data_IF_277386597117
#
_entry.id   IF_277386597117
#
_cell.length_a   1.000
_cell.length_b   1.000
_cell.length_c   1.000
_cell.angle_alpha   90.00
_cell.angle_beta   90.00
_cell.angle_gamma   90.00
#
_symmetry.space_group_name_H-M   'P 1'
#
loop_
_entity.id
_entity.type
_entity.pdbx_description
1 polymer ?
#
# COMPACT_ATOMS: atom_id res chain seq x y z
N UNK A 1 -6.08 -22.18 -19.72
CA UNK A 1 -6.75 -20.56 -19.43
C UNK A 1 -7.91 -20.43 -18.21
N UNK A 2 -7.60 -20.40 -16.36
CA UNK A 2 -8.27 -19.89 -15.65
C UNK A 2 -8.31 -18.76 -15.96
N UNK A 3 -9.68 -17.88 -16.30
CA UNK A 3 -10.25 -16.71 -16.76
C UNK A 3 -10.17 -15.69 -15.20
N UNK A 4 -10.24 -16.81 -14.06
CA UNK A 4 -10.30 -16.11 -12.63
C UNK A 4 -8.83 -15.74 -12.21
N UNK A 5 -8.30 -16.82 -12.54
CA UNK A 5 -6.88 -16.33 -12.88
C UNK A 5 -6.17 -15.74 -12.91
N UNK A 6 -6.08 -15.64 -14.69
CA UNK A 6 -6.13 -14.59 -15.34
C UNK A 6 -6.30 -12.80 -15.35
N UNK A 7 -7.58 -12.64 -14.48
CA UNK A 7 -8.22 -11.93 -14.00
C UNK A 7 -7.58 -11.50 -12.70
N UNK A 8 -7.45 -12.24 -11.80
CA UNK A 8 -6.29 -12.14 -10.73
C UNK A 8 -5.12 -11.32 -11.18
N UNK A 9 -4.22 -12.08 -12.32
CA UNK A 9 -3.25 -11.64 -12.67
C UNK A 9 -3.08 -9.85 -13.17
N UNK A 10 -4.07 -9.93 -13.82
CA UNK A 10 -4.18 -8.59 -14.63
C UNK A 10 -4.55 -7.34 -13.55
N UNK A 11 -5.57 -7.44 -12.14
CA UNK A 11 -5.37 -6.50 -11.39
C UNK A 11 -4.00 -6.57 -10.74
N UNK A 12 -3.44 -7.65 -10.40
CA UNK A 12 -1.86 -7.32 -9.24
C UNK A 12 -1.53 -6.29 -10.32
N UNK A 13 -1.52 -6.65 -11.79
CA UNK A 13 -0.15 -5.69 -12.35
C UNK A 13 -0.80 -4.94 -12.40
N UNK A 14 -1.84 -4.37 -12.31
CA UNK A 14 -2.32 -2.68 -12.91
C UNK A 14 -2.23 -1.75 -10.89
N UNK A 15 -2.25 -3.17 -10.03
CA UNK A 15 -1.86 -2.18 -8.70
C UNK A 15 -0.46 -2.51 -8.30
N UNK A 16 0.34 -3.04 -9.12
CA UNK A 16 1.84 -2.61 -8.81
C UNK A 16 2.18 -1.91 -9.93
N UNK A 17 1.55 -0.94 -10.82
CA UNK A 17 1.81 -0.10 -11.70
C UNK A 17 1.46 1.46 -11.13
N UNK A 18 0.80 1.44 -10.13
CA UNK A 18 -0.13 2.23 -9.22
C UNK A 18 0.62 2.51 -8.09
N UNK A 19 1.02 1.63 -7.41
CA UNK A 19 2.21 1.12 -6.36
C UNK A 19 3.71 2.10 -6.70
N UNK A 20 3.88 1.72 -8.07
CA UNK A 20 5.31 1.93 -8.32
C UNK A 20 5.10 3.58 -8.80
N UNK A 21 3.93 4.02 -9.37
CA UNK A 21 3.69 5.33 -9.32
C UNK A 21 3.90 6.09 -7.78
N UNK A 22 3.53 5.77 -6.74
CA UNK A 22 3.64 6.30 -5.57
C UNK A 22 5.07 6.43 -5.06
N UNK A 23 6.21 6.00 -5.45
CA UNK A 23 7.67 5.99 -5.78
C UNK A 23 8.10 7.30 -6.39
N UNK A 24 7.44 7.49 -7.37
CA UNK A 24 7.96 8.99 -8.32
C UNK A 24 7.48 10.27 -7.54
N UNK A 25 6.33 9.54 -6.44
CA UNK A 25 5.97 10.97 -5.98
C UNK A 25 6.15 11.39 -4.42
N UNK A 26 7.27 12.24 -4.21
CA UNK A 26 7.02 12.54 -3.07
C UNK A 26 6.15 13.59 -2.08
N UNK A 27 5.20 13.01 -1.18
CA UNK A 27 4.13 13.28 -0.04
C UNK A 27 4.37 14.43 0.10
N UNK A 28 5.63 14.98 0.64
CA UNK A 28 5.68 16.78 1.12
C UNK A 28 5.40 17.62 -0.05
N UNK A 29 5.58 17.03 -1.10
CA UNK A 29 5.71 18.10 -2.29
C UNK A 29 3.57 17.87 -3.03
N UNK A 30 3.28 17.14 -3.18
CA UNK A 30 1.81 16.44 -3.17
C UNK A 30 0.81 15.54 -2.55
N UNK A 31 0.91 16.06 -1.21
CA UNK A 31 -0.15 15.38 -0.32
C UNK A 31 -1.52 14.98 -0.66
N UNK A 32 -2.18 15.46 -1.64
CA UNK A 32 -3.32 15.51 -2.29
C UNK A 32 -3.03 14.06 -3.11
N UNK A 33 -2.53 14.35 -3.97
CA UNK A 33 -2.09 13.52 -5.01
C UNK A 33 -1.86 12.26 -4.67
N UNK A 34 -0.36 12.14 -3.61
CA UNK A 34 -0.64 10.79 -2.50
C UNK A 34 -1.58 10.23 -2.21
N UNK A 35 -2.29 10.67 -1.45
CA UNK A 35 -3.69 9.89 -0.74
C UNK A 35 -4.59 9.53 -2.16
N UNK A 36 -4.71 10.88 -3.01
CA UNK A 36 -6.24 9.75 -3.94
C UNK A 36 -5.47 9.09 -4.57
N UNK A 37 -4.02 8.45 -5.02
CA UNK A 37 -3.85 6.89 -4.99
C UNK A 37 -3.96 5.98 -4.21
N UNK A 38 -3.45 6.13 -3.15
CA UNK A 38 -3.87 4.82 -1.68
C UNK A 38 -5.40 5.11 -2.18
N UNK A 39 -6.27 5.85 -2.07
CA UNK A 39 -7.51 5.50 -2.00
C UNK A 39 -7.74 4.74 -3.74
N UNK A 40 -7.35 5.02 -4.74
CA UNK A 40 -7.71 4.12 -5.63
C UNK A 40 -6.97 3.00 -5.63
N UNK A 41 -5.82 2.57 -4.80
CA UNK A 41 -5.27 1.41 -4.77
C UNK A 41 -6.53 0.89 -3.73
N UNK A 42 -6.87 1.02 -2.37
CA UNK A 42 -7.77 0.80 -2.17
C UNK A 42 -9.60 0.32 -2.67
N UNK A 43 -9.95 0.86 -3.35
CA UNK A 43 -10.83 0.33 -4.42
C UNK A 43 -10.90 -0.71 -5.28
N UNK A 44 -9.62 -0.22 -6.13
CA UNK A 44 -9.77 -1.66 -6.84
C UNK A 44 -9.38 -2.84 -6.03
N UNK A 45 -8.62 -2.36 -4.84
CA UNK A 45 -8.53 -3.93 -3.69
C UNK A 45 -9.52 -4.34 -3.31
N UNK A 46 -10.46 -3.91 -3.06
CA UNK A 46 -11.70 -3.87 -2.59
C UNK A 46 -12.53 -4.71 -3.36
N UNK A 47 -12.48 -3.79 -4.52
CA UNK A 47 -13.20 -4.36 -6.36
C UNK A 47 -13.37 -6.12 -6.09
N UNK A 48 -11.84 -6.36 -5.96
CA UNK A 48 -11.59 -7.86 -6.58
C UNK A 48 -11.06 -8.70 -5.56
N UNK A 49 -11.91 -8.25 -3.86
CA UNK A 49 -11.38 -9.34 -3.11
C UNK A 49 -10.29 -9.95 -2.43
N UNK A 50 -9.48 -8.32 -2.45
CA UNK A 50 -7.74 -8.86 -2.07
C UNK A 50 -7.37 -7.89 -0.97
N UNK A 51 -8.59 -7.57 0.29
CA UNK A 51 -8.80 -6.91 1.49
C UNK A 51 -7.61 -6.82 1.97
N UNK A 52 -6.52 -7.44 2.21
CA UNK A 52 -5.56 -6.93 2.65
C UNK A 52 -4.15 -5.68 2.60
N UNK A 53 -4.75 -5.68 0.90
CA UNK A 53 -4.16 -4.32 0.49
C UNK A 53 -4.85 -3.54 0.97
N UNK A 54 -6.26 -3.39 0.80
CA UNK A 54 -6.94 -2.29 1.19
C UNK A 54 -6.94 -2.02 2.90
N UNK A 55 -6.79 -2.96 3.75
CA UNK A 55 -6.28 -2.78 4.69
C UNK A 55 -4.94 -1.85 4.88
N UNK A 56 -3.33 -2.62 4.62
CA UNK A 56 -2.75 -1.79 4.26
C UNK A 56 -2.51 -0.66 3.92
N UNK A 57 -3.42 -0.21 2.94
CA UNK A 57 -3.51 1.05 2.63
C UNK A 57 -4.55 2.12 3.59
N UNK A 58 -5.21 1.84 4.22
CA UNK A 58 -6.29 2.37 5.22
C UNK A 58 -4.99 2.84 6.34
N UNK A 59 -4.25 1.97 6.82
CA UNK A 59 -3.39 2.12 8.03
C UNK A 59 -2.17 2.77 7.57
N UNK A 60 -1.51 3.27 6.19
CA UNK A 60 -0.72 3.91 6.09
C UNK A 60 -0.93 5.43 5.93
N UNK A 61 -2.41 5.14 5.61
CA UNK A 61 -3.30 7.08 4.90
C UNK A 61 -3.13 7.53 6.60
N UNK A 62 -3.70 6.72 7.51
CA UNK A 62 -3.84 7.31 8.90
C UNK A 62 -2.65 7.61 9.23
N UNK A 63 -1.33 6.98 9.16
CA UNK A 63 0.07 6.91 9.65
C UNK A 63 0.36 8.15 8.44
N UNK A 64 0.26 8.29 7.47
CA UNK A 64 0.42 9.55 7.04
C UNK A 64 -0.21 11.25 7.60
N UNK A 65 -1.57 10.92 7.70
CA UNK A 65 -1.76 12.59 8.38
C UNK A 65 -0.90 11.82 10.22
N UNK A 66 -0.52 11.43 10.36
CA UNK A 66 0.57 11.88 11.93
C UNK A 66 1.96 12.23 11.15
N UNK A 67 2.26 11.50 10.12
CA UNK A 67 3.79 12.17 9.64
C UNK A 67 3.99 13.60 9.00
N UNK A 68 2.80 14.56 9.15
CA UNK A 68 3.08 15.90 8.56
C UNK A 68 3.73 16.58 9.61
N UNK A 69 4.24 16.45 10.79
CA UNK A 69 5.45 16.66 11.43
C UNK A 69 6.55 16.11 11.66
N UNK A 70 6.96 15.61 11.05
CA UNK A 70 8.06 14.47 10.92
C UNK A 70 9.22 14.74 9.47
N UNK A 71 10.25 15.20 10.01
CA UNK A 71 11.31 15.20 8.84
C UNK A 71 11.85 14.03 8.16
N UNK A 72 11.14 12.79 8.51
CA UNK A 72 11.70 11.63 8.29
C UNK A 72 10.43 11.00 7.10
N UNK A 73 9.53 12.11 6.86
CA UNK A 73 8.47 11.33 6.13
C UNK A 73 8.39 10.70 5.00
N UNK A 74 9.39 10.93 4.12
CA UNK A 74 9.92 10.35 2.67
C UNK A 74 10.76 8.79 2.79
N UNK A 75 11.16 8.81 4.26
CA UNK A 75 11.91 7.25 4.82
C UNK A 75 10.44 6.12 4.85
N UNK A 76 9.64 6.65 5.55
CA UNK A 76 8.28 6.26 5.94
C UNK A 76 7.36 5.44 4.70
N UNK A 77 7.41 6.32 3.96
CA UNK A 77 6.55 6.45 2.54
C UNK A 77 7.48 5.43 1.90
N UNK A 78 8.68 5.26 1.83
CA UNK A 78 9.27 4.21 1.17
C UNK A 78 9.49 3.36 1.44
N UNK A 79 9.11 2.94 3.11
CA UNK A 79 9.29 1.86 3.67
C UNK A 79 7.54 0.78 3.48
N UNK A 80 6.66 1.65 3.33
CA UNK A 80 5.18 1.70 3.34
C UNK A 80 5.03 1.42 1.87
N UNK A 81 5.56 1.27 0.39
CA UNK A 81 5.57 1.57 -0.12
C UNK A 81 5.97 -0.19 -0.52
N UNK A 82 7.13 -0.10 -0.14
CA UNK A 82 8.00 -1.56 0.01
C UNK A 82 6.72 -2.84 0.65
N UNK A 83 6.18 -2.62 1.19
CA UNK A 83 5.00 -3.69 2.09
C UNK A 83 4.05 -3.71 1.24
N UNK A 84 3.20 -2.55 0.13
CA UNK A 84 2.67 -2.59 -0.51
C UNK A 84 2.77 -3.51 -1.66
N UNK A 85 4.38 -3.21 -2.33
CA UNK A 85 4.46 -3.77 -3.16
C UNK A 85 4.67 -5.83 -2.79
N UNK A 86 5.28 -5.95 -1.69
CA UNK A 86 5.32 -7.58 -1.11
C UNK A 86 4.24 -7.93 -1.19
N UNK A 87 3.06 -7.29 -0.33
CA UNK A 87 1.75 -7.98 -0.89
C UNK A 87 1.05 -7.86 -1.96
N UNK A 88 1.18 -7.31 -2.82
CA UNK A 88 1.00 -7.77 -3.92
C UNK A 88 1.28 -8.35 -5.11
N UNK A 89 2.83 -8.62 -4.64
CA UNK A 89 3.55 -9.77 -5.20
C UNK A 89 3.01 -11.33 -4.49
N UNK A 90 2.48 -11.42 -3.30
CA UNK A 90 2.30 -12.51 -2.79
C UNK A 90 0.98 -12.85 -3.71
N UNK A 91 0.48 -14.44 -4.04
CA UNK A 91 -0.16 -15.02 -4.29
C UNK A 91 -1.18 -15.36 -3.35
N UNK A 92 -1.14 -15.50 -2.15
CA UNK A 92 -2.20 -15.22 -0.90
C UNK A 92 -1.46 -14.81 0.30
N UNK A 93 -1.92 -13.47 0.82
CA UNK A 93 -1.28 -12.88 2.08
C UNK A 93 -2.54 -13.30 3.19
N UNK A 94 -1.94 -14.59 4.20
CA UNK A 94 -2.82 -14.73 5.71
C UNK A 94 -3.24 -13.39 6.42
N UNK A 95 -4.44 -13.40 6.63
CA UNK A 95 -4.53 -12.35 8.12
C UNK A 95 -3.37 -12.28 8.74
N UNK A 96 -2.32 -13.59 9.53
CA UNK A 96 -1.64 -12.97 10.25
C UNK A 96 -0.22 -12.37 9.53
N UNK A 97 -0.14 -12.63 8.23
CA UNK A 97 1.44 -12.14 7.84
C UNK A 97 1.23 -10.63 7.57
N UNK A 98 -0.30 -10.06 6.94
CA UNK A 98 -0.80 -8.94 6.82
C UNK A 98 -0.32 -8.32 8.41
N UNK A 99 -0.99 -8.63 9.38
CA UNK A 99 -0.33 -8.10 10.53
C UNK A 99 0.66 -8.11 11.45
N UNK A 100 1.71 -8.66 10.71
CA UNK A 100 3.02 -8.62 10.87
C UNK A 100 3.82 -7.49 10.35
N UNK A 101 3.13 -7.62 8.70
CA UNK A 101 3.89 -6.77 8.05
C UNK A 101 3.39 -5.28 8.94
N UNK A 102 2.61 -4.76 8.88
CA UNK A 102 1.74 -3.69 9.96
C UNK A 102 2.64 -2.76 11.26
N UNK A 103 3.03 -4.45 11.89
CA UNK A 103 3.37 -4.42 13.00
C UNK A 103 4.88 -3.77 12.75
N UNK A 104 5.16 -4.63 11.77
CA UNK A 104 6.79 -4.59 11.65
C UNK A 104 6.68 -2.51 11.20
N UNK A 105 6.01 -1.78 10.77
CA UNK A 105 6.05 -0.13 10.59
C UNK A 105 5.86 0.36 11.32
N UNK A 106 4.53 0.06 12.21
CA UNK A 106 4.06 0.90 13.83
C UNK A 106 5.64 0.87 14.19
N UNK A 107 6.42 -0.36 14.70
CA UNK A 107 7.67 -0.45 15.42
C UNK A 107 8.68 0.94 15.01
N UNK A 108 8.58 1.20 13.39
CA UNK A 108 9.30 2.20 12.61
C UNK A 108 9.00 3.48 13.30
N UNK A 109 7.23 3.67 13.29
CA UNK A 109 6.95 4.63 13.55
C UNK A 109 7.10 5.41 15.03
N UNK A 110 7.26 4.53 15.82
CA UNK A 110 7.57 4.96 17.28
C UNK A 110 9.22 5.61 17.82
N UNK A 111 10.09 5.25 16.56
CA UNK A 111 12.13 5.45 16.79
C UNK A 111 11.90 6.80 16.51
#
# INVERSE_FOLDING_TARGET
>A
MNLDHDRYLLVRAQLAEIIDSLEYLNYADNQLGYILKLEHIRDIAMQYGMAPIGDISMIFENALGKLNQCQNSQIICQAYIGILRDAVACQRISNEAARAMLGSVAMRLHA
#
